data_IF_981015950740
#
_entry.id   IF_981015950740
#
_cell.length_a   1.000
_cell.length_b   1.000
_cell.length_c   1.000
_cell.angle_alpha   90.00
_cell.angle_beta   90.00
_cell.angle_gamma   90.00
#
_symmetry.space_group_name_H-M   'P 1'
#
loop_
_entity.id
_entity.type
_entity.pdbx_description
1 polymer ?
#
# COMPACT_ATOMS: atom_id res chain seq x y z
N UNK A 1 -15.55 -12.82 9.26
CA UNK A 1 -14.45 -12.78 8.08
C UNK A 1 -13.27 -11.63 8.35
N UNK A 2 -12.36 -12.23 9.01
CA UNK A 2 -10.92 -11.14 9.55
C UNK A 2 -10.61 -10.68 8.35
N UNK A 3 -10.16 -9.30 8.90
CA UNK A 3 -9.75 -8.21 7.93
C UNK A 3 -8.21 -8.81 7.47
N UNK A 4 -8.11 -9.34 6.27
CA UNK A 4 -6.59 -9.33 6.12
C UNK A 4 -5.84 -8.31 5.57
N UNK A 5 -5.72 -7.41 5.96
CA UNK A 5 -5.41 -6.26 5.41
C UNK A 5 -5.09 -5.20 6.52
N UNK A 6 -3.69 -4.65 7.18
CA UNK A 6 -3.56 -3.04 7.55
C UNK A 6 -3.68 -2.11 7.17
N UNK A 7 -4.01 -0.84 7.42
CA UNK A 7 -4.34 0.76 6.68
C UNK A 7 -3.25 1.22 7.36
N UNK A 8 -2.50 2.24 6.60
CA UNK A 8 -1.70 3.21 7.28
C UNK A 8 -1.74 4.67 6.52
N UNK A 9 -2.51 5.91 7.11
CA UNK A 9 -2.56 6.91 6.79
C UNK A 9 -1.45 8.07 6.64
N UNK A 10 -1.27 7.94 5.50
CA UNK A 10 -0.03 9.31 5.61
C UNK A 10 -0.61 10.99 6.03
N UNK A 11 -0.72 11.52 7.32
CA UNK A 11 -0.89 12.68 7.08
C UNK A 11 0.26 13.54 7.14
N UNK A 12 0.01 14.60 7.24
CA UNK A 12 1.08 15.62 7.10
C UNK A 12 2.09 15.62 7.82
N UNK A 13 2.64 15.12 9.28
CA UNK A 13 3.51 15.00 10.64
C UNK A 13 3.65 14.13 10.43
N UNK A 14 3.59 12.66 9.49
CA UNK A 14 4.05 11.60 9.48
C UNK A 14 5.45 11.19 9.35
N UNK A 15 5.80 10.81 9.99
CA UNK A 15 7.71 10.72 10.03
C UNK A 15 8.00 9.64 9.06
N UNK A 16 8.95 9.69 8.23
CA UNK A 16 9.50 8.22 7.40
C UNK A 16 9.80 7.51 8.35
N UNK A 17 9.91 7.41 8.92
CA UNK A 17 10.67 6.17 10.08
C UNK A 17 8.99 5.08 10.68
N UNK A 18 8.32 6.24 10.47
CA UNK A 18 6.61 5.36 11.24
C UNK A 18 6.35 4.61 9.83
N UNK A 19 6.73 4.97 8.94
CA UNK A 19 6.24 4.06 6.91
C UNK A 19 6.83 2.65 7.47
N UNK A 20 8.46 2.82 7.71
CA UNK A 20 9.27 2.27 7.80
C UNK A 20 9.54 0.97 8.87
N UNK A 21 8.92 1.14 10.13
CA UNK A 21 8.49 0.78 11.08
C UNK A 21 7.13 0.23 10.75
N UNK A 22 6.04 0.54 10.28
CA UNK A 22 5.28 0.15 9.70
C UNK A 22 4.88 -1.52 9.01
N UNK A 23 6.11 -0.93 8.05
CA UNK A 23 6.12 -2.08 7.16
C UNK A 23 6.90 -3.49 7.26
N UNK A 24 7.90 -3.16 8.21
CA UNK A 24 9.08 -3.78 9.30
C UNK A 24 7.72 -4.68 10.22
N UNK A 25 7.06 -4.63 10.55
CA UNK A 25 5.66 -4.70 11.22
C UNK A 25 4.98 -5.72 11.24
N UNK A 26 4.34 -5.36 9.70
CA UNK A 26 3.48 -5.81 8.89
C UNK A 26 4.15 -6.34 7.59
N UNK A 27 5.46 -7.12 7.62
CA UNK A 27 5.79 -7.49 6.26
C UNK A 27 5.12 -9.11 5.79
N UNK A 28 4.28 -9.73 6.59
CA UNK A 28 3.43 -10.88 6.50
C UNK A 28 2.12 -10.40 6.05
N UNK A 29 1.58 -9.27 5.97
CA UNK A 29 -0.08 -8.71 6.21
C UNK A 29 0.33 -8.07 4.75
N UNK A 30 -1.38 -8.22 3.97
CA UNK A 30 -1.95 -6.73 2.68
C UNK A 30 -1.56 -5.66 3.41
N UNK A 31 -1.03 -4.53 2.73
CA UNK A 31 -1.14 -2.92 3.55
C UNK A 31 -1.89 -2.57 2.52
N UNK A 32 -2.80 -1.79 2.87
CA UNK A 32 -3.44 -0.15 2.27
C UNK A 32 -2.73 0.70 2.56
N UNK A 33 -2.33 1.63 2.14
CA UNK A 33 -1.26 2.89 2.20
C UNK A 33 -2.08 4.06 1.99
N UNK A 34 -2.83 5.10 2.19
CA UNK A 34 -3.38 6.46 1.98
C UNK A 34 -3.00 7.36 2.30
N UNK A 35 -2.95 8.47 1.40
CA UNK A 35 -2.14 9.90 1.94
C UNK A 35 -3.29 10.58 1.84
N UNK A 36 -3.09 11.70 3.00
CA UNK A 36 -4.00 12.68 3.61
C UNK A 36 -4.13 13.79 2.06
N UNK A 37 -5.78 14.16 2.38
CA UNK A 37 -6.01 14.95 0.73
C UNK A 37 -5.41 15.82 0.23
N UNK A 38 -4.57 16.37 0.78
CA UNK A 38 -3.46 17.80 0.95
C UNK A 38 -2.33 17.57 0.62
N UNK A 39 -1.82 16.62 0.92
CA UNK A 39 -0.02 15.96 1.00
C UNK A 39 0.41 15.79 -0.26
N UNK A 40 0.20 16.06 -1.13
CA UNK A 40 1.13 16.05 -2.44
C UNK A 40 2.36 15.39 -2.09
N UNK A 41 2.14 14.35 -2.89
CA UNK A 41 3.13 13.35 -3.29
C UNK A 41 4.71 12.89 -2.96
N UNK A 42 4.92 13.10 -1.55
CA UNK A 42 6.13 13.51 -1.01
C UNK A 42 6.70 12.48 -1.27
N UNK A 43 7.77 12.72 -2.36
CA UNK A 43 8.94 11.56 -3.16
C UNK A 43 9.44 10.70 -2.27
N UNK A 44 9.93 11.15 -0.96
CA UNK A 44 10.27 10.45 -0.10
C UNK A 44 9.41 9.07 0.16
N UNK A 45 7.97 9.23 1.02
CA UNK A 45 6.92 8.75 1.36
C UNK A 45 7.41 7.34 -0.38
N UNK A 46 6.80 7.87 -1.13
CA UNK A 46 6.48 7.59 -2.55
C UNK A 46 7.61 6.46 -3.04
N UNK A 47 9.06 6.32 -2.83
CA UNK A 47 10.17 6.02 -3.05
C UNK A 47 10.32 4.59 -2.24
N UNK A 48 9.57 5.37 -0.89
CA UNK A 48 9.90 3.87 0.12
C UNK A 48 8.76 3.25 0.33
N UNK A 49 7.83 3.05 -0.34
CA UNK A 49 6.27 2.24 -0.82
C UNK A 49 7.02 1.33 -1.72
N UNK A 50 7.46 1.75 -2.98
CA UNK A 50 8.03 1.21 -4.14
C UNK A 50 8.94 0.18 -3.81
N UNK A 51 10.08 0.82 -2.66
CA UNK A 51 10.96 0.12 -2.12
C UNK A 51 10.22 -1.52 -1.77
N UNK A 52 9.95 -1.05 -0.96
CA UNK A 52 8.41 -2.20 -0.29
C UNK A 52 8.18 -3.02 -1.31
N UNK A 53 7.48 -2.27 -2.22
CA UNK A 53 6.58 -3.41 -3.41
C UNK A 53 7.36 -4.75 -3.74
N UNK A 54 8.55 -4.27 -3.72
CA UNK A 54 9.48 -5.95 -4.27
C UNK A 54 9.70 -6.46 -3.40
N UNK A 55 9.93 -6.17 -1.88
CA UNK A 55 10.69 -7.08 -0.53
C UNK A 55 9.53 -7.43 0.11
N UNK A 56 8.17 -6.55 0.27
CA UNK A 56 7.12 -7.21 0.68
C UNK A 56 6.65 -8.82 0.67
N UNK A 57 6.04 -9.71 1.91
CA UNK A 57 5.58 -10.86 1.02
C UNK A 57 4.05 -11.28 0.62
N UNK A 58 3.75 -10.02 1.04
CA UNK A 58 1.70 -9.94 0.63
C UNK A 58 1.66 -8.61 0.29
N UNK A 59 0.82 -7.86 -0.54
CA UNK A 59 0.39 -7.05 -1.12
C UNK A 59 0.29 -6.07 -0.60
N UNK A 60 0.60 -4.33 -1.31
CA UNK A 60 1.00 -2.98 -0.88
C UNK A 60 0.01 -2.84 -2.02
N UNK A 61 -0.92 -2.08 -1.60
CA UNK A 61 -1.87 -0.68 -2.49
C UNK A 61 -2.07 0.24 -2.07
N UNK A 62 -1.98 1.22 -2.89
CA UNK A 62 -1.94 2.82 -2.50
C UNK A 62 -3.01 3.33 -2.84
N UNK A 63 -3.90 3.95 -2.10
CA UNK A 63 -4.95 4.50 -2.51
C UNK A 63 -5.10 5.92 -3.08
N UNK A 64 -4.95 6.24 -4.08
CA UNK A 64 -4.20 7.78 -4.96
C UNK A 64 -5.25 7.90 -5.62
N UNK A 65 -6.13 9.24 -5.78
CA UNK A 65 -7.31 9.21 -7.07
C UNK A 65 -6.22 9.82 -8.55
N UNK A 66 -4.98 10.69 -8.16
CA UNK A 66 -4.16 11.63 -8.93
C UNK A 66 -2.52 10.77 -8.99
N UNK A 67 -2.71 9.99 -8.70
CA UNK A 67 -1.30 9.44 -8.93
C UNK A 67 -1.52 8.25 -10.54
N UNK A 68 -0.69 8.69 -11.01
CA UNK A 68 -0.35 7.57 -12.30
C UNK A 68 1.34 7.72 -12.37
N UNK A 69 1.59 6.60 -11.36
CA UNK A 69 3.57 6.20 -11.73
C UNK A 69 2.87 5.27 -12.14
N UNK A 70 4.13 5.51 -13.53
CA UNK A 70 4.39 4.18 -14.44
C UNK A 70 5.00 3.04 -14.03
N UNK A 71 5.31 3.29 -12.80
CA UNK A 71 6.33 2.40 -11.75
C UNK A 71 5.11 1.93 -10.38
N UNK A 72 3.84 1.54 -10.59
CA UNK A 72 2.98 1.11 -9.68
C UNK A 72 1.91 0.55 -10.03
N UNK A 73 2.13 -0.47 -9.88
CA UNK A 73 0.89 -2.04 -10.26
C UNK A 73 -0.36 -1.92 -9.38
N UNK A 74 -0.39 -1.67 -8.43
CA UNK A 74 -1.57 -1.59 -7.35
C UNK A 74 -1.89 -0.27 -6.86
N UNK A 75 -2.02 0.52 -7.46
CA UNK A 75 -2.65 1.89 -7.31
C UNK A 75 -4.03 1.70 -7.21
N UNK A 76 -4.74 2.39 -6.58
CA UNK A 76 -6.20 2.19 -6.75
C UNK A 76 -6.78 3.63 -6.09
N UNK A 77 -8.11 4.20 -6.80
CA UNK A 77 -8.85 5.79 -6.37
C UNK A 77 -9.74 5.60 -5.33
N UNK A 78 -10.00 3.91 -5.04
CA UNK A 78 -11.08 3.93 -3.62
C UNK A 78 -10.35 2.96 -2.52
N UNK A 79 -10.95 3.06 -1.33
CA UNK A 79 -10.96 1.59 -0.48
C UNK A 79 -11.53 0.26 -1.01
N UNK A 80 -12.26 0.53 -1.43
CA UNK A 80 -13.05 -0.65 -1.91
C UNK A 80 -12.25 -1.39 -2.95
N UNK A 81 -11.69 -0.60 -4.18
CA UNK A 81 -11.08 -1.24 -5.20
C UNK A 81 -9.65 -1.76 -4.48
N UNK A 82 -9.37 -1.16 -3.35
CA UNK A 82 -7.51 -1.86 -3.36
C UNK A 82 -8.01 -2.74 -1.88
N UNK A 83 -9.12 -3.29 -1.55
CA UNK A 83 -9.43 -4.30 -1.15
C UNK A 83 -9.59 -5.51 -2.34
N UNK A 84 -10.33 -5.36 -3.40
CA UNK A 84 -10.49 -5.88 -4.77
C UNK A 84 -9.41 -6.29 -5.03
N UNK A 85 -8.10 -5.53 -5.25
CA UNK A 85 -7.16 -5.76 -5.88
C UNK A 85 -6.17 -7.10 -4.81
N UNK A 86 -6.51 -6.65 -3.39
CA UNK A 86 -6.15 -7.60 -1.97
C UNK A 86 -6.67 -9.18 -2.64
N UNK A 87 -8.03 -9.49 -2.71
CA UNK A 87 -8.57 -10.57 -2.86
C UNK A 87 -8.63 -11.33 -4.14
N UNK A 88 -8.04 -10.38 -5.09
CA UNK A 88 -7.24 -10.96 -6.50
C UNK A 88 -5.81 -11.61 -6.33
N UNK A 89 -5.37 -10.60 -5.75
CA UNK A 89 -3.91 -10.97 -5.33
C UNK A 89 -4.13 -12.47 -4.14
N UNK A 90 -4.28 -12.17 -3.35
CA UNK A 90 -4.72 -13.93 -2.87
C UNK A 90 -5.27 -14.75 -2.87
N UNK A 91 -5.92 -14.17 -4.07
CA UNK A 91 -6.41 -16.09 -4.79
C UNK A 91 -5.65 -16.49 -6.06
N UNK A 92 -4.76 -15.29 -6.43
CA UNK A 92 -3.70 -15.71 -7.37
C UNK A 92 -2.32 -16.35 -6.98
N UNK A 93 -2.26 -15.72 -5.79
CA UNK A 93 -0.91 -16.71 -4.71
C UNK A 93 -1.15 -17.79 -4.31
N UNK A 94 -2.78 -17.92 -3.83
CA UNK A 94 -2.98 -19.61 -3.75
C UNK A 94 -3.10 -20.86 -4.73
N UNK A 95 -3.52 -20.18 -5.90
CA UNK A 95 -3.36 -21.16 -7.00
C UNK A 95 -1.39 -20.98 -7.69
N UNK A 96 -0.82 -20.39 -7.15
CA UNK A 96 0.36 -20.05 -7.51
C UNK A 96 0.46 -20.03 -9.13
N UNK A 97 -0.48 -18.94 -9.11
CA UNK A 97 -0.34 -18.09 -10.86
C UNK A 97 0.11 -16.74 -10.50
#
# INVERSE_FOLDING_TARGET
>A
MNKSHVFFLIKKNTKLKNLKDFFKSNYDNNCIIQFETDFEHNRIFLNEIQNNYSKHKKTIVLISKNLTLDNFNNISPTMQEALDIIEIEEIERSLNI
#
